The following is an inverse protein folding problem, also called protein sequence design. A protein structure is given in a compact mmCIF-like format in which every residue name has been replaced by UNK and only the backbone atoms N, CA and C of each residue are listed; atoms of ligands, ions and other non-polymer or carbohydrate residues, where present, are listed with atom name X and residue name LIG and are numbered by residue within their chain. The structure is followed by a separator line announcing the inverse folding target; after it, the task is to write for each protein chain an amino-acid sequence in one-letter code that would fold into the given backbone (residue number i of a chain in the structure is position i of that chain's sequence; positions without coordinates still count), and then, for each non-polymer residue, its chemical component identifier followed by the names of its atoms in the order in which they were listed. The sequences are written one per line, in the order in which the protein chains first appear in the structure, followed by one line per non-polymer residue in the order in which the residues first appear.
data_IF_254600082501
#
_entry.id   IF_254600082501
#
_cell.length_a   1.000
_cell.length_b   1.000
_cell.length_c   1.000
_cell.angle_alpha   90.00
_cell.angle_beta   90.00
_cell.angle_gamma   90.00
#
_symmetry.space_group_name_H-M   'P 1'
#
loop_
_entity.id
_entity.type
_entity.pdbx_description
1 polymer ?
#
# COMPACT_ATOMS: atom_id res chain seq x y z
N UNK A 1 -12.78 13.02 59.01
CA UNK A 1 -12.11 11.98 57.91
C UNK A 1 -12.07 10.92 57.72
N UNK A 2 -11.96 9.91 57.39
CA UNK A 2 -12.09 8.61 57.04
C UNK A 2 -11.88 7.92 55.49
N UNK A 3 -10.35 8.02 54.95
CA UNK A 3 -10.55 7.72 54.22
C UNK A 3 -11.16 6.20 53.76
N UNK A 4 -11.54 5.16 52.98
CA UNK A 4 -11.85 3.87 52.87
C UNK A 4 -11.33 4.03 51.62
N UNK A 5 -10.48 2.44 51.41
CA UNK A 5 -9.43 1.99 50.31
C UNK A 5 -10.40 1.57 49.48
N UNK A 6 -10.42 1.89 48.12
CA UNK A 6 -10.75 0.90 47.01
C UNK A 6 -10.54 -0.26 46.91
N UNK A 7 -11.49 -1.39 47.06
CA UNK A 7 -11.12 -2.69 47.27
C UNK A 7 -10.75 -2.56 45.62
N UNK A 8 -10.23 -3.30 44.74
CA UNK A 8 -10.13 -3.70 43.30
C UNK A 8 -10.70 -5.03 43.32
N UNK A 9 -12.19 -4.87 43.31
CA UNK A 9 -13.09 -5.94 42.54
C UNK A 9 -12.36 -7.42 41.59
N UNK A 10 -12.58 -8.06 41.87
CA UNK A 10 -11.45 -9.33 41.17
C UNK A 10 -12.44 -9.92 39.24
N UNK A 11 -13.60 -8.98 39.31
CA UNK A 11 -14.49 -8.78 37.55
C UNK A 11 -13.79 -7.66 36.92
N UNK A 12 -12.50 -7.10 37.10
CA UNK A 12 -12.36 -6.35 36.14
C UNK A 12 -10.83 -7.00 35.62
N UNK A 13 -10.45 -8.02 35.92
CA UNK A 13 -9.33 -8.89 35.77
C UNK A 13 -9.47 -10.20 34.65
N UNK A 14 -10.66 -10.69 34.85
CA UNK A 14 -11.44 -11.76 34.24
C UNK A 14 -11.81 -11.05 32.62
N UNK A 15 -11.95 -9.84 32.60
CA UNK A 15 -13.01 -9.25 31.32
C UNK A 15 -11.57 -8.72 30.51
N UNK A 16 -10.21 -8.55 31.34
CA UNK A 16 -9.22 -8.18 30.49
C UNK A 16 -8.36 -9.41 29.66
N UNK A 17 -8.68 -10.99 30.44
CA UNK A 17 -8.56 -11.75 30.05
C UNK A 17 -9.45 -12.60 29.11
N UNK A 18 -10.24 -12.43 28.50
CA UNK A 18 -11.11 -12.63 27.69
C UNK A 18 -11.15 -12.32 26.63
N UNK A 19 -10.86 -10.82 26.29
CA UNK A 19 -10.99 -9.77 25.06
C UNK A 19 -9.35 -9.99 25.26
N UNK A 20 -8.15 -10.76 24.97
CA UNK A 20 -7.14 -11.18 24.48
C UNK A 20 -6.78 -12.59 23.67
N UNK A 21 -7.47 -13.22 24.13
CA UNK A 21 -7.60 -14.66 23.69
C UNK A 21 -8.31 -14.61 21.91
N UNK A 22 -9.61 -13.88 21.84
CA UNK A 22 -10.08 -13.57 20.80
C UNK A 22 -9.31 -13.02 19.73
N UNK A 23 -8.80 -11.87 20.27
CA UNK A 23 -7.82 -11.13 19.21
C UNK A 23 -6.58 -12.12 18.49
N UNK A 24 -6.04 -12.71 19.67
CA UNK A 24 -4.50 -13.90 18.90
C UNK A 24 -5.13 -14.80 17.83
N UNK A 25 -6.61 -15.31 18.23
CA UNK A 25 -7.32 -16.57 17.60
C UNK A 25 -6.80 -15.79 15.98
N UNK A 26 -8.08 -14.56 16.04
CA UNK A 26 -8.38 -14.11 14.72
C UNK A 26 -7.20 -13.46 14.39
N UNK A 27 -5.96 -12.90 14.82
CA UNK A 27 -4.50 -12.82 14.01
C UNK A 27 -3.76 -14.38 13.48
N UNK A 28 -4.04 -15.26 13.91
CA UNK A 28 -3.30 -16.70 13.85
C UNK A 28 -4.45 -16.88 12.35
N UNK A 29 -5.51 -17.09 12.33
CA UNK A 29 -6.25 -17.54 11.32
C UNK A 29 -6.23 -16.19 9.83
N UNK A 30 -5.52 -15.68 10.26
CA UNK A 30 -5.85 -14.21 9.14
C UNK A 30 -3.94 -14.59 8.16
N UNK A 31 -3.18 -15.25 9.47
CA UNK A 31 -1.92 -14.72 9.10
C UNK A 31 -1.48 -15.85 8.14
N UNK A 32 -1.68 -17.07 8.15
CA UNK A 32 -1.05 -18.36 7.30
C UNK A 32 -1.26 -18.25 5.98
N UNK A 33 -2.53 -18.44 5.42
CA UNK A 33 -3.18 -18.97 4.30
C UNK A 33 -3.15 -17.24 3.81
N UNK A 34 -3.65 -16.27 4.12
CA UNK A 34 -3.91 -15.40 3.69
C UNK A 34 -2.72 -14.76 3.17
N UNK A 35 -1.58 -14.53 4.04
CA UNK A 35 -0.30 -13.77 3.68
C UNK A 35 0.66 -14.64 2.22
N UNK A 36 1.03 -16.19 2.15
CA UNK A 36 0.93 -16.74 0.92
C UNK A 36 0.56 -15.77 -0.20
N UNK A 37 -1.14 -16.12 -0.25
CA UNK A 37 -1.84 -15.60 -1.54
C UNK A 37 -1.38 -14.17 -1.91
N UNK A 38 -1.58 -12.92 -0.63
CA UNK A 38 -1.24 -11.42 -0.94
C UNK A 38 -0.10 -11.60 -1.69
N UNK A 39 0.57 -12.26 -0.84
CA UNK A 39 2.76 -12.30 -1.40
C UNK A 39 2.77 -12.61 -2.73
N UNK A 40 2.08 -13.93 -3.49
CA UNK A 40 1.85 -13.78 -4.88
C UNK A 40 1.11 -13.28 -5.70
N UNK A 41 0.37 -12.90 -5.26
CA UNK A 41 -1.04 -11.26 -5.76
C UNK A 41 -0.16 -9.79 -5.84
N UNK A 42 1.08 -9.69 -5.13
CA UNK A 42 1.51 -8.43 -4.43
C UNK A 42 2.65 -8.83 -5.82
N UNK A 43 3.22 -9.77 -5.51
CA UNK A 43 4.26 -9.98 -6.66
C UNK A 43 3.99 -10.09 -8.45
N UNK A 44 2.96 -10.59 -8.47
CA UNK A 44 2.39 -10.30 -9.71
C UNK A 44 1.70 -8.41 -10.55
N UNK A 45 1.47 -7.89 -9.25
CA UNK A 45 1.43 -6.36 -9.30
C UNK A 45 2.78 -6.22 -9.64
N UNK A 46 3.73 -6.58 -8.60
CA UNK A 46 5.18 -5.56 -9.39
C UNK A 46 5.70 -6.07 -10.51
N UNK A 47 5.38 -7.30 -10.99
CA UNK A 47 5.98 -7.50 -12.11
C UNK A 47 5.26 -6.71 -13.29
N UNK A 48 3.45 -6.98 -13.18
CA UNK A 48 2.82 -5.73 -14.15
C UNK A 48 3.60 -4.61 -14.16
N UNK A 49 3.72 -4.20 -12.84
CA UNK A 49 4.17 -2.27 -13.04
C UNK A 49 5.37 -2.27 -13.50
N UNK A 50 7.09 -3.41 -13.22
CA UNK A 50 7.86 -3.42 -13.86
C UNK A 50 7.48 -3.28 -15.55
N UNK A 51 7.29 -4.37 -15.89
CA UNK A 51 6.79 -4.63 -17.29
C UNK A 51 6.61 -3.17 -18.05
N UNK A 52 5.03 -2.85 -17.55
CA UNK A 52 5.01 -1.82 -17.95
C UNK A 52 5.51 0.09 -17.83
N UNK A 53 6.80 -0.22 -16.61
CA UNK A 53 7.18 1.13 -16.83
C UNK A 53 8.57 1.19 -17.38
N UNK A 54 8.85 -0.02 -17.77
CA UNK A 54 9.86 -0.39 -19.60
C UNK A 54 9.30 0.35 -20.76
N UNK A 55 7.51 -0.03 -20.74
CA UNK A 55 6.97 0.40 -21.99
C UNK A 55 6.85 2.22 -22.14
N UNK A 56 6.97 2.47 -20.52
CA UNK A 56 6.86 3.88 -21.02
C UNK A 56 7.64 4.82 -20.65
N UNK A 57 9.10 3.71 -20.35
CA UNK A 57 10.33 4.70 -20.32
C UNK A 57 10.91 5.34 -21.21
N UNK A 58 10.61 5.28 -22.74
CA UNK A 58 11.29 5.80 -23.75
C UNK A 58 10.65 6.99 -23.79
N UNK A 59 9.11 7.27 -23.21
CA UNK A 59 8.64 8.50 -22.92
C UNK A 59 8.88 9.12 -21.77
N UNK A 60 8.73 8.39 -20.60
CA UNK A 60 9.53 9.23 -19.69
C UNK A 60 10.48 9.85 -19.44
N UNK A 61 11.86 9.17 -19.60
CA UNK A 61 12.94 9.56 -19.67
C UNK A 61 13.84 11.16 -20.29
N UNK A 62 13.31 11.20 -21.55
CA UNK A 62 13.48 12.14 -22.60
C UNK A 62 12.76 13.46 -21.42
N UNK A 63 11.42 13.41 -21.25
CA UNK A 63 10.56 14.19 -20.31
C UNK A 63 11.37 14.37 -19.27
N UNK A 64 11.45 13.88 -18.53
CA UNK A 64 12.25 13.97 -16.94
C UNK A 64 13.76 14.98 -17.64
N UNK A 65 14.56 14.14 -18.71
CA UNK A 65 15.70 15.08 -18.94
C UNK A 65 15.87 16.29 -19.41
N UNK A 66 14.69 17.00 -20.23
CA UNK A 66 14.19 18.40 -20.24
C UNK A 66 13.67 19.22 -19.20
N UNK A 67 13.82 18.40 -17.91
CA UNK A 67 13.82 19.09 -16.99
C UNK A 67 11.95 19.10 -16.32
N UNK A 68 11.25 18.70 -17.17
CA UNK A 68 9.73 18.28 -17.01
C UNK A 68 9.09 17.93 -15.63
N UNK A 69 8.29 18.63 -14.76
CA UNK A 69 7.48 18.28 -13.66
C UNK A 69 7.00 16.68 -13.52
N UNK A 70 6.61 15.98 -12.61
CA UNK A 70 6.08 14.46 -12.82
C UNK A 70 4.49 15.16 -12.82
N UNK A 71 4.06 15.96 -12.55
CA UNK A 71 2.56 16.39 -13.48
C UNK A 71 2.40 16.96 -14.54
N UNK A 72 3.12 17.43 -15.38
CA UNK A 72 3.06 17.90 -16.80
C UNK A 72 3.73 16.55 -17.86
N UNK A 73 4.30 15.70 -17.01
CA UNK A 73 4.75 13.76 -17.67
C UNK A 73 2.95 13.58 -17.48
N UNK A 74 2.43 13.18 -16.23
CA UNK A 74 1.25 12.60 -16.38
C UNK A 74 0.01 13.36 -17.27
N UNK A 75 0.20 14.79 -17.29
CA UNK A 75 -0.93 15.79 -17.95
C UNK A 75 -0.38 15.12 -19.41
N UNK A 76 0.80 15.33 -19.98
CA UNK A 76 1.53 14.87 -21.29
C UNK A 76 1.09 12.99 -21.53
N UNK A 77 1.28 12.12 -20.84
CA UNK A 77 0.77 10.71 -21.06
C UNK A 77 -0.84 10.69 -20.59
N UNK A 78 -1.68 11.77 -20.25
CA UNK A 78 -3.08 11.69 -20.08
C UNK A 78 -3.26 12.10 -21.61
N UNK A 79 -3.36 13.47 -21.95
CA UNK A 79 -3.16 14.06 -23.21
C UNK A 79 -3.07 12.61 -24.41
N UNK A 80 -2.23 11.82 -24.21
CA UNK A 80 -2.10 10.83 -25.28
C UNK A 80 -2.85 9.79 -25.28
N UNK A 81 -4.01 10.03 -23.61
CA UNK A 81 -5.02 8.99 -23.65
C UNK A 81 -4.13 7.16 -23.78
N UNK A 82 -2.67 7.71 -22.82
CA UNK A 82 -2.20 6.08 -21.92
C UNK A 82 -2.37 6.52 -20.80
N UNK A 83 -3.23 4.78 -20.74
CA UNK A 83 -3.52 4.68 -19.17
C UNK A 83 -2.52 3.65 -18.79
N UNK A 84 -3.32 3.60 -17.06
CA UNK A 84 -2.42 3.04 -16.16
C UNK A 84 -2.72 1.50 -16.78
N UNK A 85 -2.18 0.26 -16.17
CA UNK A 85 -2.59 -1.22 -16.37
C UNK A 85 -3.90 -0.89 -15.43
N UNK A 86 -4.16 -0.43 -14.61
CA UNK A 86 -5.31 -0.43 -13.71
C UNK A 86 -6.96 0.26 -14.70
N UNK A 87 -6.17 0.49 -16.08
CA UNK A 87 -7.24 1.56 -16.84
C UNK A 87 -7.54 2.87 -16.21
N UNK A 88 -6.84 3.54 -15.43
CA UNK A 88 -7.07 4.46 -14.73
C UNK A 88 -5.92 5.91 -15.28
N UNK A 89 -6.34 7.05 -15.45
CA UNK A 89 -5.25 8.39 -15.94
C UNK A 89 -3.95 8.47 -14.78
N UNK A 90 -2.94 8.66 -14.91
CA UNK A 90 -1.66 9.12 -14.60
C UNK A 90 -2.09 10.11 -13.66
N UNK A 91 -1.59 9.71 -12.80
CA UNK A 91 -1.11 10.64 -11.37
C UNK A 91 0.30 11.08 -11.46
N UNK A 92 1.02 12.71 -10.70
CA UNK A 92 2.18 12.56 -10.34
C UNK A 92 2.84 11.55 -9.60
N UNK A 93 2.35 11.02 -8.70
CA UNK A 93 2.76 10.45 -7.91
C UNK A 93 3.02 9.10 -8.58
N UNK A 94 2.56 8.17 -9.17
CA UNK A 94 2.05 7.50 -10.39
C UNK A 94 3.64 7.43 -11.24
N UNK A 95 3.43 8.54 -11.54
CA UNK A 95 5.18 8.53 -12.93
C UNK A 95 5.67 8.52 -11.99
N UNK A 96 6.20 9.19 -10.31
CA UNK A 96 7.63 9.09 -9.57
C UNK A 96 7.54 7.57 -9.48
N UNK A 97 6.50 6.68 -9.27
CA UNK A 97 6.88 5.20 -8.71
C UNK A 97 7.14 4.29 -9.80
N UNK A 98 7.13 4.99 -11.23
CA UNK A 98 7.28 4.15 -12.45
C UNK A 98 8.65 4.10 -12.86
N UNK A 99 9.27 5.86 -12.85
CA UNK A 99 10.86 6.25 -12.84
C UNK A 99 11.49 5.78 -11.36
N UNK A 100 10.95 5.51 -10.64
CA UNK A 100 11.63 4.72 -9.23
C UNK A 100 12.24 3.35 -10.17
N UNK A 101 11.47 2.30 -11.10
CA UNK A 101 11.73 1.21 -11.35
C UNK A 101 12.62 0.95 -12.82
N UNK A 102 12.98 2.07 -13.18
CA UNK A 102 13.75 2.18 -14.42
C UNK A 102 15.13 3.18 -14.74
N UNK A 103 15.09 3.88 -13.61
CA UNK A 103 16.23 4.67 -12.95
C UNK A 103 17.48 4.46 -12.35
#
# INVERSE_FOLDING_TARGET
MLFHPFETSPKRAILLQRGRRSIAARLRTLGGAGSRNIKKANEAKVSATNTFAKTIQPLVEPLRDAGKTFQEIADVLNAMKIQTPSGKCFYPASVRNYTLRFT
#
